data_IF_441826544063
#
_entry.id   IF_441826544063
#
_cell.length_a   1.000
_cell.length_b   1.000
_cell.length_c   1.000
_cell.angle_alpha   90.00
_cell.angle_beta   90.00
_cell.angle_gamma   90.00
#
_symmetry.space_group_name_H-M   'P 1'
#
loop_
_entity.id
_entity.type
_entity.pdbx_description
1 polymer ?
#
# COMPACT_ATOMS: atom_id res chain seq x y z
N UNK A 1 26.85 20.52 23.50
CA UNK A 1 26.92 20.40 21.56
C UNK A 1 26.21 21.47 21.46
N UNK A 2 26.41 21.84 20.18
CA UNK A 2 26.17 23.41 20.26
C UNK A 2 24.66 23.68 19.11
N UNK A 3 23.56 23.32 19.72
CA UNK A 3 22.25 23.55 18.94
C UNK A 3 21.86 24.47 18.06
N UNK A 4 22.41 25.88 18.41
CA UNK A 4 22.55 26.80 17.05
C UNK A 4 22.62 26.22 15.72
N UNK A 5 21.43 25.61 15.23
CA UNK A 5 21.33 25.21 13.52
C UNK A 5 20.53 26.36 13.48
N UNK A 6 20.70 26.94 12.22
CA UNK A 6 19.97 27.96 11.42
C UNK A 6 18.79 27.42 10.68
N UNK A 7 17.69 27.15 10.88
CA UNK A 7 16.62 26.09 10.83
C UNK A 7 16.14 27.35 9.66
N UNK A 8 15.67 26.72 8.01
CA UNK A 8 14.87 27.35 7.28
C UNK A 8 14.10 26.43 7.37
N UNK A 9 12.30 27.12 7.57
CA UNK A 9 11.10 26.55 7.54
C UNK A 9 10.30 27.08 6.54
N UNK A 10 10.52 25.60 5.40
CA UNK A 10 9.57 25.48 4.02
C UNK A 10 8.27 24.84 4.25
N UNK A 11 7.15 25.57 3.41
CA UNK A 11 5.83 25.26 3.49
C UNK A 11 5.99 23.85 2.18
N UNK A 12 5.53 23.00 2.54
CA UNK A 12 5.07 21.88 2.26
C UNK A 12 3.96 21.99 1.25
N UNK A 13 4.09 21.45 0.23
CA UNK A 13 3.02 21.25 -1.27
C UNK A 13 3.34 20.27 -1.51
N UNK A 14 2.56 20.27 -2.64
CA UNK A 14 1.91 18.94 -3.68
C UNK A 14 3.90 18.81 -4.23
N UNK A 15 4.02 19.73 -5.29
CA UNK A 15 5.30 19.30 -5.55
C UNK A 15 6.31 18.65 -4.47
N UNK A 16 6.54 18.54 -3.62
CA UNK A 16 7.29 17.97 -2.53
C UNK A 16 6.80 16.49 -2.14
N UNK A 17 5.92 16.01 -2.73
CA UNK A 17 5.45 14.92 -2.58
C UNK A 17 5.21 13.98 -3.80
N UNK A 18 5.54 12.61 -3.26
CA UNK A 18 5.28 12.04 -4.90
C UNK A 18 4.39 10.47 -4.24
N UNK A 19 3.38 9.77 -4.80
CA UNK A 19 2.73 8.48 -4.55
C UNK A 19 1.30 9.02 -4.00
N UNK A 20 0.70 10.29 -3.51
CA UNK A 20 -0.25 10.72 -3.07
C UNK A 20 -1.08 11.53 -4.77
N UNK A 21 -2.31 11.29 -4.80
CA UNK A 21 -3.58 11.15 -5.56
C UNK A 21 -4.06 12.39 -5.18
N UNK A 22 -4.03 13.07 -4.37
CA UNK A 22 -4.88 14.06 -3.53
C UNK A 22 -3.86 14.59 -2.80
N UNK A 23 -4.28 16.46 -1.99
CA UNK A 23 -3.95 16.41 -1.09
C UNK A 23 -4.78 17.18 -0.40
N UNK A 24 -5.43 16.68 0.66
CA UNK A 24 -6.27 18.14 1.55
C UNK A 24 -5.56 18.55 2.47
N UNK A 25 -6.26 20.25 2.90
CA UNK A 25 -5.70 20.90 3.43
C UNK A 25 -6.31 21.43 4.95
N UNK A 26 -6.45 20.28 5.83
CA UNK A 26 -6.88 20.12 6.81
C UNK A 26 -7.18 21.46 7.70
N UNK A 27 -8.32 21.05 8.86
CA UNK A 27 -8.86 22.44 9.45
C UNK A 27 -7.65 23.12 10.27
N UNK A 28 -6.82 22.22 10.62
CA UNK A 28 -5.65 22.92 11.77
C UNK A 28 -4.28 23.46 10.49
N UNK A 29 -4.87 23.56 9.00
CA UNK A 29 -3.71 23.82 8.41
C UNK A 29 -2.23 22.93 7.34
N UNK A 30 -2.62 21.42 8.16
CA UNK A 30 -2.10 20.77 7.98
C UNK A 30 -2.14 20.09 6.39
N UNK A 31 -1.73 19.27 5.95
CA UNK A 31 -1.81 18.46 4.72
C UNK A 31 -1.95 16.75 4.28
N UNK A 32 -3.41 16.54 4.59
CA UNK A 32 -3.30 15.20 4.24
C UNK A 32 -3.05 14.38 2.58
N UNK A 33 -2.19 13.96 2.68
CA UNK A 33 -1.98 13.20 1.24
C UNK A 33 -3.35 11.90 1.57
N UNK A 34 -3.46 11.55 0.21
CA UNK A 34 -4.52 10.73 -0.34
C UNK A 34 -4.12 9.93 -0.97
N UNK A 35 -4.29 8.21 -0.94
CA UNK A 35 -4.28 7.84 -2.24
C UNK A 35 -5.30 7.17 -3.38
N UNK A 36 -6.49 7.87 -2.52
CA UNK A 36 -7.46 8.05 -3.79
C UNK A 36 -8.07 9.44 -4.13
N UNK A 37 -8.28 9.59 -5.13
CA UNK A 37 -9.04 11.18 -5.74
C UNK A 37 -10.50 11.13 -4.95
N UNK A 38 -10.45 12.63 -4.65
CA UNK A 38 -11.59 12.93 -3.89
C UNK A 38 -12.81 12.37 -4.10
N UNK A 39 -13.11 12.63 -5.86
CA UNK A 39 -14.66 12.41 -5.62
C UNK A 39 -14.61 10.48 -5.97
N UNK A 40 -13.45 9.52 -5.93
CA UNK A 40 -13.70 8.76 -5.68
C UNK A 40 -13.58 8.12 -4.36
N UNK A 41 -13.20 8.72 -3.29
CA UNK A 41 -13.30 8.76 -1.61
C UNK A 41 -14.96 8.89 -1.96
N UNK A 42 -15.21 9.66 -1.96
CA UNK A 42 -16.73 10.25 -1.94
C UNK A 42 -17.91 8.83 -2.01
N UNK A 43 -17.67 8.22 -3.03
CA UNK A 43 -18.41 7.04 -3.56
C UNK A 43 -17.96 6.28 -2.95
N UNK A 44 -17.05 5.65 -1.53
CA UNK A 44 -17.03 4.80 -0.81
C UNK A 44 -18.23 4.77 0.75
N UNK A 45 -18.97 5.78 0.31
CA UNK A 45 -20.05 6.08 1.16
C UNK A 45 -19.54 6.54 2.75
N UNK A 46 -18.64 6.75 3.24
CA UNK A 46 -18.74 7.17 4.09
C UNK A 46 -17.64 5.82 5.01
N UNK A 47 -17.37 5.01 4.38
CA UNK A 47 -17.19 3.46 5.11
C UNK A 47 -15.51 3.93 5.04
N UNK A 48 -15.63 3.72 6.82
CA UNK A 48 -14.68 4.23 7.72
C UNK A 48 -13.43 2.80 7.46
N UNK A 49 -13.20 1.67 6.95
CA UNK A 49 -12.12 0.99 7.08
C UNK A 49 -11.14 1.68 5.06
N UNK A 50 -12.41 2.31 4.42
CA UNK A 50 -11.72 2.76 3.35
C UNK A 50 -11.34 4.12 3.51
N UNK A 51 -11.85 4.55 4.24
CA UNK A 51 -10.92 6.24 4.75
C UNK A 51 -9.69 5.74 5.45
N UNK A 52 -9.69 4.89 6.49
CA UNK A 52 -8.56 4.85 7.09
C UNK A 52 -7.82 4.32 6.13
N UNK A 53 -7.69 3.49 5.30
CA UNK A 53 -6.75 2.57 4.29
C UNK A 53 -6.12 3.62 3.50
N UNK A 54 -7.04 4.50 2.69
CA UNK A 54 -6.24 4.90 1.69
C UNK A 54 -5.84 6.16 2.29
N UNK A 55 -6.57 6.56 3.27
CA UNK A 55 -5.49 8.14 4.18
C UNK A 55 -3.82 7.65 4.94
N UNK A 56 -3.85 6.06 4.84
CA UNK A 56 -2.43 5.59 5.57
C UNK A 56 -1.50 6.03 4.30
N UNK A 57 -0.45 6.59 4.08
CA UNK A 57 0.23 7.17 3.21
C UNK A 57 1.53 5.69 2.81
N UNK A 58 1.22 4.79 2.70
CA UNK A 58 1.71 3.40 1.96
C UNK A 58 2.42 4.17 0.51
N UNK A 59 3.38 3.97 0.43
CA UNK A 59 3.91 4.36 -1.00
C UNK A 59 4.15 6.09 -1.20
N UNK A 60 3.69 6.17 -0.15
CA UNK A 60 3.88 8.02 -0.28
C UNK A 60 5.24 8.59 0.38
N UNK A 61 5.65 9.45 -0.80
CA UNK A 61 7.44 10.34 0.27
C UNK A 61 7.38 11.91 -0.19
N UNK A 62 7.95 12.42 0.26
CA UNK A 62 8.18 13.57 0.52
C UNK A 62 9.88 13.54 -0.31
N UNK A 63 9.90 14.70 -1.07
CA UNK A 63 11.24 14.25 -2.17
C UNK A 63 11.53 15.97 -2.10
N UNK A 64 12.91 16.06 -1.98
CA UNK A 64 13.32 17.41 -2.30
C UNK A 64 14.54 17.20 -2.43
N UNK A 65 15.48 18.17 -3.25
CA UNK A 65 17.06 18.42 -3.00
C UNK A 65 17.35 19.33 -2.16
N UNK A 66 18.54 19.34 -1.58
CA UNK A 66 19.56 19.72 -0.95
C UNK A 66 20.63 19.30 -0.63
N UNK A 67 21.00 20.47 0.07
CA UNK A 67 22.94 20.46 0.94
C UNK A 67 22.41 20.13 2.26
N UNK A 68 21.34 20.01 2.58
CA UNK A 68 21.33 20.22 4.34
C UNK A 68 21.93 19.22 5.31
N UNK A 69 22.20 18.83 6.25
CA UNK A 69 23.02 18.08 6.96
C UNK A 69 21.79 17.59 8.23
N UNK A 70 20.72 18.43 8.21
CA UNK A 70 19.62 17.68 8.71
C UNK A 70 18.27 18.13 8.79
N UNK A 71 17.18 17.51 8.61
CA UNK A 71 15.69 17.34 8.71
C UNK A 71 14.89 17.37 9.45
N UNK A 72 13.98 18.35 9.49
CA UNK A 72 12.92 18.13 10.39
C UNK A 72 11.75 17.94 9.61
N UNK A 73 10.29 16.91 10.21
CA UNK A 73 9.35 17.09 9.71
C UNK A 73 8.05 17.48 10.79
N UNK A 74 7.84 18.12 10.55
CA UNK A 74 6.63 18.42 11.80
C UNK A 74 5.47 17.66 11.39
N UNK A 75 4.73 16.61 12.24
CA UNK A 75 3.43 15.80 11.62
C UNK A 75 2.95 15.77 13.02
N UNK A 76 1.47 15.71 12.33
CA UNK A 76 0.85 14.82 13.18
C UNK A 76 0.13 13.76 12.59
N UNK A 77 0.14 12.57 12.98
CA UNK A 77 0.85 11.03 13.05
C UNK A 77 -1.10 11.09 14.04
N UNK A 78 -1.82 9.73 13.36
CA UNK A 78 -2.55 9.12 14.15
C UNK A 78 -2.39 7.53 14.37
N UNK A 79 -2.00 7.04 15.39
CA UNK A 79 -1.81 5.76 15.27
C UNK A 79 -2.97 4.85 16.00
N UNK A 80 -2.77 3.64 14.95
CA UNK A 80 -4.16 2.58 15.80
C UNK A 80 -3.57 2.04 17.10
N UNK A 81 -4.33 1.99 18.09
CA UNK A 81 -4.45 1.06 19.15
C UNK A 81 -5.62 -0.05 19.54
N UNK A 82 -5.55 -0.83 19.89
CA UNK A 82 -6.45 -1.83 19.80
C UNK A 82 -7.01 -1.95 21.59
N UNK A 83 -8.24 -2.07 22.17
CA UNK A 83 -8.35 -1.76 23.59
C UNK A 83 -8.45 -2.96 24.11
N UNK A 84 -7.76 -3.07 25.56
CA UNK A 84 -6.60 -4.11 26.01
C UNK A 84 -5.88 -4.86 25.23
N UNK A 85 -5.05 -4.37 24.22
CA UNK A 85 -4.02 -5.16 23.67
C UNK A 85 -2.59 -4.14 23.92
N UNK A 86 -1.12 -5.09 24.25
CA UNK A 86 -0.43 -3.72 23.77
C UNK A 86 0.29 -3.05 23.07
N UNK A 87 -0.12 -1.54 22.92
CA UNK A 87 0.31 -0.59 21.67
C UNK A 87 1.30 -1.36 20.68
N UNK A 88 0.60 -0.99 19.20
CA UNK A 88 1.61 -1.38 18.25
C UNK A 88 2.78 -0.75 17.83
N UNK A 89 4.00 -1.09 17.21
CA UNK A 89 4.76 -0.30 16.66
C UNK A 89 4.70 1.04 16.38
N UNK A 90 5.16 2.24 16.44
CA UNK A 90 5.18 3.39 15.85
C UNK A 90 5.60 3.02 14.29
N UNK A 91 5.21 3.74 13.38
CA UNK A 91 5.00 3.79 12.14
C UNK A 91 6.33 4.49 11.62
N UNK A 92 7.26 3.38 10.47
CA UNK A 92 8.67 3.61 10.64
C UNK A 92 8.60 4.91 9.37
N UNK A 93 9.38 5.73 9.23
CA UNK A 93 9.64 7.03 8.39
C UNK A 93 11.06 6.23 7.93
N UNK A 94 11.48 5.96 6.59
CA UNK A 94 12.41 5.69 5.81
C UNK A 94 13.12 6.84 5.14
N UNK A 95 14.36 7.20 5.50
CA UNK A 95 14.95 8.45 4.78
C UNK A 95 15.97 7.31 3.75
N UNK A 96 16.24 7.84 2.58
CA UNK A 96 16.94 7.67 1.12
C UNK A 96 17.76 8.93 0.85
N UNK A 97 18.98 8.90 0.70
CA UNK A 97 19.70 9.68 -0.10
C UNK A 97 20.26 9.15 -1.36
N UNK A 98 19.96 9.85 -2.74
CA UNK A 98 20.33 9.86 -3.74
C UNK A 98 19.83 7.93 -4.18
N UNK A 99 18.59 7.22 -3.49
CA UNK A 99 18.40 6.61 -3.64
C UNK A 99 18.70 5.28 -2.93
N UNK A 100 19.76 5.31 -1.80
CA UNK A 100 20.54 4.94 -1.40
C UNK A 100 19.72 4.88 0.23
N UNK A 101 18.98 4.13 1.10
CA UNK A 101 18.87 3.81 1.90
C UNK A 101 20.12 4.73 3.00
N UNK A 102 19.75 5.93 4.24
CA UNK A 102 20.39 6.43 4.53
C UNK A 102 20.01 6.34 6.31
N UNK A 103 18.89 6.41 6.82
CA UNK A 103 18.58 6.25 8.26
C UNK A 103 17.32 5.81 8.63
N UNK A 104 16.58 5.83 9.50
CA UNK A 104 15.07 5.52 9.63
C UNK A 104 14.99 5.84 10.80
N UNK A 105 13.50 6.92 11.47
CA UNK A 105 13.02 7.49 12.36
C UNK A 105 11.97 6.91 12.65
N UNK A 106 11.39 7.03 14.01
CA UNK A 106 9.45 7.45 13.93
C UNK A 106 9.01 8.81 14.68
N UNK A 107 8.19 9.46 14.12
CA UNK A 107 7.65 10.77 14.56
C UNK A 107 6.84 10.18 16.04
N UNK A 108 7.21 11.80 16.96
CA UNK A 108 6.97 11.58 18.25
C UNK A 108 5.81 12.27 18.01
N UNK A 109 4.62 12.48 19.57
CA UNK A 109 3.39 12.94 19.56
C UNK A 109 2.24 12.01 18.71
N UNK A 110 1.21 12.88 18.46
CA UNK A 110 0.64 12.05 17.40
C UNK A 110 -1.30 11.70 18.17
N UNK A 111 -2.01 11.92 17.41
CA UNK A 111 -3.41 11.08 18.21
C UNK A 111 -3.36 9.91 18.36
N UNK A 112 -4.01 9.14 19.10
CA UNK A 112 -4.11 7.82 19.10
C UNK A 112 -6.40 7.24 18.41
N UNK A 113 -5.77 6.53 17.81
CA UNK A 113 -7.60 5.51 17.40
C UNK A 113 -7.44 4.67 18.22
N UNK A 114 -8.26 4.83 19.18
CA UNK A 114 -8.38 3.24 19.90
C UNK A 114 -9.22 2.28 19.02
N UNK A 115 -9.32 1.74 19.06
CA UNK A 115 -10.01 0.55 18.34
C UNK A 115 -10.61 -0.86 19.23
N UNK A 116 -11.76 -1.40 19.10
CA UNK A 116 -12.44 -2.10 20.09
C UNK A 116 -12.43 -3.43 19.49
N UNK A 117 -11.89 -4.70 19.21
CA UNK A 117 -12.08 -5.22 18.25
C UNK A 117 -12.99 -6.02 18.24
N UNK A 118 -14.02 -6.32 19.64
CA UNK A 118 -15.26 -6.94 20.08
C UNK A 118 -16.49 -6.51 18.86
N UNK A 119 -16.65 -4.82 18.73
CA UNK A 119 -18.01 -4.33 18.48
C UNK A 119 -17.21 -3.44 17.16
N UNK A 120 -16.23 -3.32 17.09
CA UNK A 120 -15.44 -2.36 15.87
C UNK A 120 -15.96 -0.68 16.65
N UNK A 121 -15.44 -0.39 17.44
CA UNK A 121 -15.96 1.32 18.07
C UNK A 121 -14.86 1.81 17.94
N UNK A 122 -14.62 3.02 17.65
CA UNK A 122 -13.76 3.96 17.74
C UNK A 122 -13.65 5.22 18.49
N UNK A 123 -12.84 5.30 19.24
CA UNK A 123 -12.37 6.82 19.96
C UNK A 123 -11.19 7.20 19.86
N UNK A 124 -11.07 8.46 19.32
CA UNK A 124 -9.94 9.50 18.87
C UNK A 124 -9.32 9.96 20.22
N UNK A 125 -8.35 10.07 20.20
CA UNK A 125 -7.74 10.74 21.54
C UNK A 125 -6.97 11.29 21.00
N UNK A 126 -6.48 12.65 21.16
CA UNK A 126 -6.13 14.07 20.72
C UNK A 126 -4.79 14.07 21.20
N UNK A 127 -3.55 14.50 20.53
CA UNK A 127 -2.18 14.83 20.81
C UNK A 127 -1.95 16.03 20.59
N UNK A 128 -0.68 16.12 20.29
CA UNK A 128 0.26 17.47 19.84
C UNK A 128 0.90 16.74 18.42
N UNK A 129 0.99 17.86 17.47
CA UNK A 129 1.90 18.25 16.72
C UNK A 129 3.33 17.37 17.85
N UNK A 130 3.93 16.77 16.89
CA UNK A 130 5.50 16.36 17.10
C UNK A 130 6.37 16.33 15.52
N UNK A 131 7.39 15.45 15.76
CA UNK A 131 8.23 15.48 14.47
C UNK A 131 9.09 14.06 14.40
N UNK A 132 9.79 14.38 13.37
CA UNK A 132 10.89 13.10 12.92
C UNK A 132 11.77 14.07 12.75
N UNK A 133 12.87 13.80 12.84
CA UNK A 133 14.30 14.13 12.67
C UNK A 133 15.21 13.36 12.11
N UNK A 134 16.13 13.85 11.37
CA UNK A 134 17.19 12.96 10.65
C UNK A 134 18.23 14.09 10.65
N UNK A 135 19.58 13.71 11.31
CA UNK A 135 20.71 14.49 11.16
C UNK A 135 22.07 13.40 10.42
N UNK A 136 23.08 14.35 10.85
CA UNK A 136 24.15 13.88 10.02
C UNK A 136 24.22 13.06 8.71
N UNK A 137 23.73 13.89 8.21
CA UNK A 137 23.17 14.06 6.08
C UNK A 137 24.76 14.63 5.57
N UNK A 138 24.96 14.23 4.59
CA UNK A 138 26.16 14.42 4.07
C UNK A 138 25.70 15.98 3.43
N UNK A 139 26.89 16.53 3.79
CA UNK A 139 27.05 18.07 3.62
C UNK A 139 27.30 18.59 1.76
N UNK A 140 26.37 17.86 1.23
CA UNK A 140 26.40 18.14 -0.90
C UNK A 140 25.19 18.41 -0.97
N UNK A 141 24.94 18.61 -2.66
CA UNK A 141 23.60 18.52 -3.05
C UNK A 141 23.73 16.97 -3.46
N UNK A 142 22.11 16.68 -2.70
CA UNK A 142 21.32 15.28 -2.86
C UNK A 142 20.39 15.37 -2.83
N UNK A 143 19.55 14.34 -3.67
CA UNK A 143 18.14 14.11 -3.40
C UNK A 143 17.86 13.54 -2.26
N UNK A 144 17.05 14.07 -1.21
CA UNK A 144 16.43 13.11 -0.17
C UNK A 144 14.65 12.78 -0.64
N UNK A 145 14.84 11.58 -0.31
CA UNK A 145 13.19 11.07 -0.16
C UNK A 145 12.74 10.51 1.32
N UNK A 146 11.81 10.97 2.20
CA UNK A 146 11.01 10.49 3.26
C UNK A 146 9.98 9.75 2.77
N UNK A 147 10.11 8.54 3.17
CA UNK A 147 9.23 7.75 2.95
C UNK A 147 8.10 7.42 3.96
N UNK A 148 6.52 7.72 3.75
CA UNK A 148 5.57 7.85 4.42
C UNK A 148 5.77 6.85 5.67
N UNK A 149 4.80 6.49 6.63
CA UNK A 149 4.55 5.23 6.92
C UNK A 149 2.83 4.80 6.38
N UNK A 150 3.32 3.38 6.49
CA UNK A 150 1.92 2.83 5.84
C UNK A 150 0.88 2.24 7.34
N UNK A 151 1.19 2.58 8.83
CA UNK A 151 0.50 2.20 9.39
C UNK A 151 -0.21 3.04 10.33
N UNK A 152 -0.19 4.19 9.63
CA UNK A 152 -0.25 5.59 10.40
C UNK A 152 -1.63 6.40 9.67
N UNK A 153 -2.21 7.38 10.05
CA UNK A 153 -2.70 8.43 9.01
C UNK A 153 -1.61 9.78 9.53
N UNK A 154 -1.07 10.54 8.09
CA UNK A 154 0.00 11.62 8.40
C UNK A 154 -0.67 12.96 8.07
N UNK A 155 -0.96 13.74 9.05
CA UNK A 155 -1.08 15.04 8.58
C UNK A 155 0.72 15.69 8.44
N UNK A 156 0.56 16.33 7.54
CA UNK A 156 2.21 17.20 7.03
C UNK A 156 1.86 18.75 7.12
N UNK A 157 3.22 19.43 8.17
CA UNK A 157 2.74 20.96 8.56
C UNK A 157 3.97 21.67 7.82
N UNK A 158 5.36 21.55 8.26
CA UNK A 158 6.61 21.70 7.85
C UNK A 158 7.36 21.38 7.55
N UNK A 159 8.24 21.43 6.51
CA UNK A 159 9.82 20.99 6.40
C UNK A 159 10.36 21.59 6.95
N UNK A 160 11.92 21.34 7.93
CA UNK A 160 12.75 22.49 8.66
C UNK A 160 14.28 21.62 8.03
N UNK A 161 15.17 22.43 7.40
CA UNK A 161 16.09 21.94 7.27
C UNK A 161 17.11 23.30 7.37
N UNK A 162 18.33 23.15 8.04
CA UNK A 162 19.79 23.88 8.13
C UNK A 162 20.28 24.26 6.54
N UNK A 163 20.14 24.19 5.33
CA UNK A 163 20.11 24.79 4.11
C UNK A 163 18.92 24.55 3.25
N UNK A 164 18.66 25.41 2.34
CA UNK A 164 17.52 25.72 1.22
C UNK A 164 17.01 24.34 0.74
N UNK A 165 15.87 24.18 0.31
CA UNK A 165 15.89 23.07 -0.19
C UNK A 165 14.61 23.42 -1.77
N UNK A 166 14.28 22.71 -2.63
CA UNK A 166 13.96 22.49 -4.19
C UNK A 166 13.28 21.53 -3.94
N UNK A 167 12.22 21.42 -4.78
CA UNK A 167 11.38 20.14 -5.53
C UNK A 167 12.53 19.11 -6.47
N UNK A 168 12.08 18.31 -6.51
CA UNK A 168 13.12 17.37 -7.47
C UNK A 168 11.75 17.37 -8.57
N UNK A 169 12.23 17.41 -9.72
CA UNK A 169 11.23 17.36 -10.77
C UNK A 169 10.80 15.80 -10.92
N UNK A 170 9.99 15.75 -12.16
CA UNK A 170 10.10 14.07 -12.07
C UNK A 170 11.13 13.52 -12.92
N UNK A 171 11.28 12.36 -12.45
CA UNK A 171 12.51 12.12 -13.34
C UNK A 171 12.47 11.21 -14.19
N UNK A 172 10.94 11.55 -15.21
CA UNK A 172 10.83 10.55 -16.37
C UNK A 172 10.28 9.09 -16.19
N UNK A 173 10.63 8.54 -14.93
CA UNK A 173 10.79 7.49 -14.35
C UNK A 173 8.95 6.62 -14.82
N UNK A 174 9.08 5.25 -15.82
CA UNK A 174 7.36 4.80 -16.10
C UNK A 174 6.80 5.16 -14.51
N UNK A 175 5.63 5.27 -14.80
CA UNK A 175 4.72 5.48 -13.40
C UNK A 175 3.87 4.04 -13.44
N UNK A 176 4.05 3.25 -12.45
CA UNK A 176 3.73 1.93 -12.01
C UNK A 176 2.32 2.34 -10.75
N UNK A 177 0.95 1.89 -11.35
CA UNK A 177 -0.25 1.83 -10.60
C UNK A 177 -0.27 0.48 -10.25
N UNK A 178 -0.32 0.50 -8.74
CA UNK A 178 -0.73 -0.94 -7.85
C UNK A 178 -1.76 -0.60 -6.96
N UNK A 179 -2.77 -1.86 -7.40
CA UNK A 179 -4.32 -1.73 -6.41
C UNK A 179 -4.07 -3.14 -5.51
N UNK A 180 -4.34 -3.40 -4.48
CA UNK A 180 -4.24 -4.58 -3.73
C UNK A 180 -4.88 -4.49 -2.19
N UNK A 181 -4.72 -5.55 -1.68
CA UNK A 181 -5.35 -5.31 -0.58
C UNK A 181 -4.24 -4.79 0.90
N UNK A 182 -4.44 -4.93 2.06
CA UNK A 182 -3.12 -5.03 3.19
C UNK A 182 -2.40 -5.78 2.84
N UNK A 183 -2.01 -6.53 2.00
CA UNK A 183 -0.68 -7.29 2.38
C UNK A 183 -0.11 -6.24 1.08
N UNK A 184 -0.34 -6.05 0.09
CA UNK A 184 -0.09 -5.04 -0.72
C UNK A 184 0.07 -3.66 -0.22
N UNK A 185 -0.86 -2.35 0.39
CA UNK A 185 -0.68 -1.65 1.68
C UNK A 185 0.67 -1.89 2.10
N UNK A 186 1.12 -3.14 2.62
CA UNK A 186 2.51 -2.79 3.15
C UNK A 186 2.19 -3.86 4.42
N UNK A 187 1.09 -4.13 5.03
CA UNK A 187 0.74 -5.11 6.70
C UNK A 187 1.66 -5.81 6.90
N UNK A 188 2.85 -5.78 7.85
CA UNK A 188 3.53 -6.80 8.36
C UNK A 188 5.09 -6.59 7.33
N UNK A 189 5.24 -5.66 7.07
CA UNK A 189 6.54 -5.12 6.47
C UNK A 189 7.13 -4.21 7.39
N UNK A 190 8.73 -4.53 7.03
CA UNK A 190 9.60 -3.73 8.25
C UNK A 190 8.89 -1.84 8.26
N UNK A 191 8.70 -1.29 6.46
CA UNK A 191 8.37 -0.29 6.51
C UNK A 191 7.67 0.15 4.94
N UNK A 192 7.21 1.60 4.83
CA UNK A 192 6.29 1.58 3.47
C UNK A 192 7.45 1.20 2.59
N UNK A 193 8.57 1.47 2.67
CA UNK A 193 9.62 1.43 1.48
C UNK A 193 10.40 -0.54 1.37
N UNK A 194 9.84 -0.84 2.38
CA UNK A 194 10.27 -2.17 2.19
C UNK A 194 9.32 -3.03 2.01
N UNK A 195 7.74 -2.53 1.63
CA UNK A 195 6.39 -3.50 1.27
C UNK A 195 7.12 -3.87 -0.06
N UNK A 196 6.86 -5.21 -0.27
CA UNK A 196 6.67 -5.72 -1.32
C UNK A 196 6.54 -5.00 -2.54
N UNK A 197 5.65 -4.05 -3.23
CA UNK A 197 5.42 -3.03 -4.54
C UNK A 197 6.76 -2.33 -4.10
N UNK A 198 6.91 -1.43 -3.39
CA UNK A 198 7.85 -1.01 -2.98
C UNK A 198 9.54 -0.95 -3.40
N UNK A 199 9.53 -2.59 -3.06
CA UNK A 199 10.99 -3.41 -3.41
C UNK A 199 10.62 -3.34 -5.32
N UNK A 200 9.62 -3.75 -5.23
CA UNK A 200 9.84 -4.17 -6.93
C UNK A 200 9.56 -3.23 -7.62
N UNK A 201 9.39 -1.99 -7.26
CA UNK A 201 9.06 -0.35 -7.82
C UNK A 201 10.87 -0.17 -8.25
N UNK A 202 11.57 -0.31 -6.97
CA UNK A 202 12.93 -0.13 -7.43
C UNK A 202 13.68 -0.69 -7.81
N UNK A 203 13.24 -2.10 -7.87
CA UNK A 203 14.33 -3.39 -8.58
C UNK A 203 13.59 -3.35 -10.18
N UNK A 204 12.39 -2.46 -10.43
CA UNK A 204 11.87 -1.91 -11.82
C UNK A 204 12.50 -0.21 -12.47
N UNK A 205 12.59 0.29 -11.60
CA UNK A 205 13.32 1.39 -11.78
C UNK A 205 11.73 1.99 -12.16
N UNK A 206 10.84 2.13 -11.80
CA UNK A 206 9.71 3.15 -11.73
C UNK A 206 9.01 3.55 -10.63
N UNK A 207 8.26 4.71 -10.89
CA UNK A 207 7.11 5.50 -9.96
C UNK A 207 6.07 4.52 -9.19
N UNK A 208 6.15 4.03 -8.00
CA UNK A 208 4.53 3.66 -7.76
C UNK A 208 3.98 4.62 -7.54
N UNK A 209 2.42 4.03 -7.56
CA UNK A 209 1.63 4.79 -6.84
C UNK A 209 0.29 3.55 -6.40
N UNK A 210 0.69 3.82 -5.16
CA UNK A 210 0.50 2.23 -4.22
C UNK A 210 -1.64 2.87 -3.95
N UNK A 211 -2.10 1.95 -4.19
CA UNK A 211 -3.52 2.79 -4.35
C UNK A 211 -4.00 1.14 -3.13
N UNK A 212 -3.80 0.65 -2.86
CA UNK A 212 -4.07 -1.10 -2.38
C UNK A 212 -4.68 -0.15 -0.77
N UNK A 213 -5.74 -1.27 -0.25
CA UNK A 213 -6.51 -0.72 0.65
C UNK A 213 -6.69 -1.81 1.47
N UNK A 214 -6.29 -1.62 2.85
CA UNK A 214 -5.89 -2.50 3.70
C UNK A 214 -7.43 -3.08 3.83
N UNK A 215 -8.00 -4.22 4.13
CA UNK A 215 -9.23 -5.11 4.43
C UNK A 215 -9.90 -4.20 2.94
N UNK A 216 -10.24 -3.79 2.33
CA UNK A 216 -10.92 -2.91 1.44
C UNK A 216 -10.89 -3.44 -0.07
N UNK A 217 -10.20 -3.82 -0.58
CA UNK A 217 -10.13 -4.43 -1.69
C UNK A 217 -10.75 -5.82 -2.29
N UNK A 218 -12.18 -4.91 -2.58
CA UNK A 218 -13.51 -5.24 -3.06
C UNK A 218 -13.98 -5.51 -4.74
N UNK A 219 -13.19 -5.24 -5.27
CA UNK A 219 -13.58 -5.01 -7.00
C UNK A 219 -14.77 -3.92 -7.00
N UNK A 220 -14.65 -2.83 -5.76
CA UNK A 220 -15.65 -1.71 -5.96
C UNK A 220 -15.67 -0.66 -7.25
N UNK A 221 -16.82 -0.20 -7.52
CA UNK A 221 -16.63 0.30 -9.08
C UNK A 221 -16.08 1.66 -8.76
N UNK A 222 -15.74 2.16 -7.33
CA UNK A 222 -15.12 3.30 -7.36
C UNK A 222 -13.82 3.68 -7.38
N UNK A 223 -13.25 2.69 -7.10
CA UNK A 223 -11.73 2.12 -7.16
C UNK A 223 -11.54 1.69 -8.42
N UNK A 224 -12.18 1.37 -9.03
CA UNK A 224 -11.98 0.75 -10.71
C UNK A 224 -11.92 2.41 -11.52
N UNK A 225 -12.99 3.10 -11.24
CA UNK A 225 -13.23 4.57 -11.88
C UNK A 225 -11.44 5.58 -11.31
N UNK A 226 -11.08 5.21 -10.18
CA UNK A 226 -9.63 5.77 -9.60
C UNK A 226 -9.11 5.25 -10.48
N UNK A 227 -8.48 4.15 -10.68
CA UNK A 227 -7.41 3.20 -11.41
C UNK A 227 -7.68 3.84 -12.93
N UNK A 228 -8.92 3.54 -13.61
CA UNK A 228 -9.31 4.70 -14.83
C UNK A 228 -8.84 5.72 -14.82
N UNK A 229 -9.04 6.77 -13.99
CA UNK A 229 -8.67 8.02 -14.35
C UNK A 229 -7.75 8.69 -13.98
N UNK A 230 -6.63 7.90 -13.15
CA UNK A 230 -5.15 8.27 -12.55
C UNK A 230 -4.23 7.64 -14.08
N UNK A 231 -3.55 8.76 -14.10
CA UNK A 231 -2.47 8.34 -15.38
C UNK A 231 -1.44 7.07 -14.59
N UNK A 232 -1.49 6.07 -15.82
CA UNK A 232 -0.11 5.48 -15.33
C UNK A 232 0.77 4.89 -16.78
N UNK A 233 1.52 4.27 -16.70
CA UNK A 233 2.38 3.87 -17.68
C UNK A 233 1.99 1.68 -17.73
N UNK A 234 1.84 1.57 -16.51
CA UNK A 234 2.18 0.43 -15.92
C UNK A 234 0.63 0.01 -14.89
N UNK A 235 0.15 -0.78 -15.00
CA UNK A 235 -0.81 -1.17 -14.31
C UNK A 235 -1.09 -2.81 -13.68
N UNK A 236 -0.90 -3.07 -12.40
CA UNK A 236 -1.31 -3.92 -11.81
C UNK A 236 -2.67 -4.43 -10.53
N UNK A 237 -3.19 -5.15 -10.30
CA UNK A 237 -4.30 -5.46 -9.63
C UNK A 237 -4.23 -6.32 -9.04
N UNK A 238 -4.06 -6.76 -7.76
CA UNK A 238 -4.11 -7.89 -7.27
C UNK A 238 -5.41 -8.54 -6.45
N UNK A 239 -6.34 -9.40 -6.76
CA UNK A 239 -7.85 -9.36 -6.25
C UNK A 239 -7.60 -10.62 -5.64
N UNK A 240 -8.69 -10.78 -4.46
CA UNK A 240 -8.92 -12.14 -3.65
C UNK A 240 -9.37 -12.19 -2.22
N UNK A 241 -8.04 -12.00 -1.49
CA UNK A 241 -7.87 -11.90 -0.23
C UNK A 241 -8.76 -11.51 0.77
N UNK A 242 -9.35 -10.01 0.16
CA UNK A 242 -10.56 -9.56 1.03
C UNK A 242 -12.08 -10.09 0.82
N UNK A 243 -11.85 -9.92 -0.94
CA UNK A 243 -13.32 -11.02 -0.94
C UNK A 243 -13.67 -11.83 -0.18
N UNK A 244 -12.74 -13.06 0.00
CA UNK A 244 -12.91 -14.07 0.42
C UNK A 244 -12.95 -13.63 1.99
N UNK A 245 -12.28 -12.77 2.46
CA UNK A 245 -12.36 -12.78 3.81
C UNK A 245 -13.52 -12.25 4.50
N UNK A 246 -13.84 -10.77 3.77
CA UNK A 246 -15.42 -10.59 4.33
C UNK A 246 -16.61 -11.40 3.51
N UNK A 247 -16.70 -12.68 3.07
CA UNK A 247 -17.73 -13.12 1.93
C UNK A 247 -18.42 -12.23 1.63
N UNK A 248 -17.46 -11.52 0.57
CA UNK A 248 -18.48 -10.40 0.11
C UNK A 248 -19.43 -10.54 -1.53
N UNK A 249 -18.80 -11.47 -2.15
CA UNK A 249 -19.58 -12.03 -3.25
C UNK A 249 -19.31 -14.03 -3.37
N UNK A 250 -20.52 -14.20 -4.02
CA UNK A 250 -20.36 -15.38 -4.36
C UNK A 250 -19.51 -16.05 -5.75
N UNK A 251 -18.90 -17.07 -6.32
CA UNK A 251 -18.55 -17.40 -7.66
C UNK A 251 -19.76 -17.00 -9.08
N UNK A 252 -21.32 -16.92 -8.91
CA UNK A 252 -21.61 -16.67 -9.51
C UNK A 252 -21.21 -14.82 -10.08
N UNK A 253 -20.98 -14.32 -9.11
CA UNK A 253 -21.02 -12.54 -9.38
C UNK A 253 -19.75 -12.36 -9.49
N UNK A 254 -18.28 -13.24 -8.85
CA UNK A 254 -17.42 -13.11 -8.92
C UNK A 254 -16.95 -12.49 -10.63
N UNK A 255 -16.78 -14.07 -11.34
CA UNK A 255 -16.89 -13.71 -12.89
C UNK A 255 -16.99 -12.18 -13.54
N UNK A 256 -18.12 -12.24 -13.46
CA UNK A 256 -18.99 -10.46 -14.15
C UNK A 256 -18.15 -9.21 -12.85
N UNK A 257 -18.02 -9.02 -11.78
CA UNK A 257 -17.72 -8.11 -11.24
C UNK A 257 -15.68 -7.95 -11.57
N UNK A 258 -15.09 -8.89 -11.65
CA UNK A 258 -13.78 -8.88 -12.36
C UNK A 258 -13.57 -8.42 -14.06
N UNK A 259 -14.79 -9.19 -14.42
CA UNK A 259 -15.05 -8.42 -15.99
C UNK A 259 -15.24 -7.13 -15.99
N UNK A 260 -16.55 -6.36 -15.15
CA UNK A 260 -16.42 -5.67 -15.05
C UNK A 260 -15.75 -4.10 -14.39
N UNK A 261 -14.44 -4.53 -13.61
CA UNK A 261 -13.44 -3.83 -12.92
C UNK A 261 -12.37 -3.98 -13.77
N UNK A 262 -12.09 -4.89 -15.29
CA UNK A 262 -11.09 -5.02 -16.01
C UNK A 262 -11.22 -3.94 -17.06
N UNK A 263 -12.60 -4.16 -17.70
CA UNK A 263 -13.32 -3.17 -18.64
C UNK A 263 -13.36 -1.53 -18.26
N UNK A 264 -13.68 -1.40 -17.04
CA UNK A 264 -13.36 0.09 -16.65
C UNK A 264 -12.00 0.64 -16.59
N UNK A 265 -11.10 -0.06 -15.88
CA UNK A 265 -9.48 0.06 -16.25
C UNK A 265 -9.20 0.73 -17.43
N UNK A 266 -9.69 -0.91 -18.46
CA UNK A 266 -9.35 -0.42 -20.16
C UNK A 266 -9.75 1.00 -20.71
N UNK A 267 -10.99 1.28 -20.33
CA UNK A 267 -12.06 2.28 -20.79
C UNK A 267 -10.80 4.01 -21.22
N UNK A 268 -10.05 3.47 -19.59
CA UNK A 268 -8.96 4.73 -19.56
C UNK A 268 -7.36 4.30 -20.10
N UNK A 269 -6.85 2.89 -20.20
CA UNK A 269 -5.74 2.44 -20.62
C UNK A 269 -6.06 1.50 -21.19
N UNK A 270 -6.41 2.11 -22.79
CA UNK A 270 -6.49 1.16 -23.57
C UNK A 270 -5.67 -0.02 -24.35
N UNK A 271 -4.14 0.22 -23.71
CA UNK A 271 -2.86 -0.38 -24.10
C UNK A 271 -2.07 -0.23 -23.02
N UNK A 272 -2.16 0.25 -22.16
CA UNK A 272 -1.24 0.33 -21.14
C UNK A 272 -0.87 -1.02 -20.59
N UNK A 273 0.36 -2.00 -19.92
CA UNK A 273 0.35 -3.16 -19.60
C UNK A 273 -0.31 -3.31 -18.30
N UNK A 274 -1.56 -4.77 -18.49
CA UNK A 274 -2.42 -5.06 -17.02
C UNK A 274 -2.09 -5.94 -17.04
N UNK A 275 -1.52 -6.35 -15.38
CA UNK A 275 -1.30 -7.44 -14.72
C UNK A 275 -2.26 -8.02 -13.78
N UNK A 276 -2.82 -9.04 -13.67
CA UNK A 276 -3.86 -9.72 -12.70
C UNK A 276 -2.90 -10.65 -11.93
N UNK A 277 -3.04 -10.29 -10.83
CA UNK A 277 -2.35 -10.71 -9.89
C UNK A 277 -3.35 -11.99 -8.72
N UNK A 278 -3.19 -12.91 -8.86
CA UNK A 278 -4.43 -13.46 -7.78
C UNK A 278 -3.57 -13.56 -6.31
N UNK A 279 -4.22 -14.03 -5.56
CA UNK A 279 -3.73 -14.28 -4.38
C UNK A 279 -2.46 -14.82 -3.70
N UNK A 280 -1.97 -14.81 -2.50
CA UNK A 280 -0.99 -15.28 -2.29
C UNK A 280 -1.33 -16.59 -1.33
N UNK A 281 -0.81 -17.37 -1.15
CA UNK A 281 -1.28 -18.74 0.24
C UNK A 281 -1.43 -17.77 1.75
N UNK A 282 -2.30 -17.78 2.10
CA UNK A 282 -3.37 -18.19 3.21
C UNK A 282 -4.10 -19.30 3.36
N UNK A 283 -3.90 -20.20 4.96
CA UNK A 283 -3.80 -20.98 4.79
C UNK A 283 -5.08 -21.65 5.47
N UNK A 284 -5.20 -20.19 6.17
CA UNK A 284 -6.91 -20.13 6.68
C UNK A 284 -7.90 -20.03 5.37
N UNK A 285 -8.08 -19.78 4.40
CA UNK A 285 -8.52 -19.47 3.34
C UNK A 285 -8.31 -20.65 1.65
N UNK A 286 -7.55 -21.20 2.12
CA UNK A 286 -6.91 -21.73 0.94
C UNK A 286 -8.33 -22.10 0.61
N UNK A 287 -8.77 -23.30 1.38
CA UNK A 287 -10.21 -24.39 1.41
C UNK A 287 -11.42 -23.69 1.86
N UNK A 288 -11.23 -23.07 2.85
CA UNK A 288 -12.41 -22.20 3.63
C UNK A 288 -13.35 -21.09 3.53
N UNK A 289 -14.02 -20.75 3.10
CA UNK A 289 -14.53 -19.69 2.64
C UNK A 289 -14.36 -18.34 4.04
N UNK A 290 -14.48 -17.06 3.81
CA UNK A 290 -14.86 -16.12 4.73
C UNK A 290 -16.15 -16.28 5.71
N UNK A 291 -16.52 -15.71 7.02
CA UNK A 291 -15.79 -14.65 6.69
C UNK A 291 -14.49 -14.82 8.20
N UNK A 292 -13.42 -13.95 7.83
CA UNK A 292 -12.39 -14.08 8.53
C UNK A 292 -13.10 -13.46 10.06
N UNK A 293 -11.84 -13.40 10.91
CA UNK A 293 -12.49 -12.91 12.42
C UNK A 293 -11.20 -13.02 13.36
N UNK A 294 -11.05 -12.01 13.99
CA UNK A 294 -10.25 -11.71 14.80
C UNK A 294 -9.91 -12.41 16.13
N UNK A 295 -8.86 -13.46 16.29
CA UNK A 295 -8.23 -14.47 17.25
C UNK A 295 -7.71 -13.62 17.47
N UNK A 296 -7.69 -13.38 18.91
CA UNK A 296 -6.74 -12.73 20.44
C UNK A 296 -6.21 -13.81 21.12
N UNK A 297 -4.68 -14.10 20.87
CA UNK A 297 -4.19 -15.01 21.92
C UNK A 297 -2.92 -14.25 22.42
N UNK A 298 -2.46 -14.65 23.35
CA UNK A 298 -1.38 -14.17 24.03
C UNK A 298 -0.88 -12.70 24.18
N UNK A 299 -1.79 -11.73 24.00
CA UNK A 299 -1.73 -10.15 23.66
C UNK A 299 -1.64 -10.54 22.11
N UNK A 300 -1.50 -10.70 21.26
CA UNK A 300 -1.52 -10.86 19.67
C UNK A 300 -2.59 -11.28 19.00
N UNK A 301 -2.63 -10.20 18.08
CA UNK A 301 -4.35 -10.40 17.11
C UNK A 301 -3.96 -11.34 15.93
N UNK A 302 -4.28 -12.60 15.64
CA UNK A 302 -4.30 -13.20 13.99
C UNK A 302 -5.77 -13.18 14.05
N UNK A 303 -5.69 -13.67 13.05
CA UNK A 303 -6.62 -14.23 12.25
C UNK A 303 -7.14 -15.94 11.39
N UNK A 304 -8.45 -16.15 11.57
CA UNK A 304 -9.02 -17.06 11.45
C UNK A 304 -10.16 -17.17 10.53
N UNK A 305 -10.64 -18.34 9.42
CA UNK A 305 -11.76 -18.11 8.67
C UNK A 305 -12.93 -18.77 9.69
N UNK A 306 -13.99 -18.34 9.72
CA UNK A 306 -15.34 -18.56 10.40
C UNK A 306 -15.82 -19.77 9.55
N UNK A 307 -15.99 -19.58 8.23
CA UNK A 307 -16.70 -20.64 7.40
C UNK A 307 -16.91 -21.77 7.13
N UNK A 308 -18.02 -22.82 6.79
CA UNK A 308 -17.71 -23.56 6.56
C UNK A 308 -17.30 -24.48 5.14
N UNK A 309 -16.02 -24.96 4.98
CA UNK A 309 -15.69 -25.51 4.12
C UNK A 309 -16.28 -26.09 2.60
N UNK A 310 -17.62 -26.83 3.04
CA UNK A 310 -18.11 -27.19 2.62
C UNK A 310 -19.38 -26.18 1.48
N UNK A 311 -19.37 -25.12 2.12
CA UNK A 311 -19.36 -24.01 1.20
C UNK A 311 -18.92 -23.96 0.35
N UNK A 312 -17.91 -24.31 -0.31
CA UNK A 312 -17.34 -23.58 -1.73
C UNK A 312 -17.89 -24.70 -2.49
N UNK A 313 -18.21 -25.86 -2.17
CA UNK A 313 -19.74 -26.62 -3.37
C UNK A 313 -20.78 -25.65 -3.68
N UNK A 314 -21.11 -25.22 -2.49
CA UNK A 314 -22.42 -23.99 -3.07
C UNK A 314 -21.82 -22.71 -3.52
N UNK A 315 -20.99 -22.48 -3.93
CA UNK A 315 -19.98 -21.23 -5.14
C UNK A 315 -19.69 -20.03 -3.59
N UNK A 316 -19.41 -20.65 -2.50
CA UNK A 316 -18.77 -19.33 -1.29
C UNK A 316 -17.10 -19.50 -2.09
N UNK A 317 -16.63 -18.03 -2.30
CA UNK A 317 -15.32 -18.19 -2.26
C UNK A 317 -14.27 -18.67 -1.68
N UNK A 318 -13.71 -19.06 -1.81
CA UNK A 318 -12.01 -19.40 -1.31
C UNK A 318 -10.67 -18.89 -2.44
N UNK A 319 -9.86 -19.10 -1.48
CA UNK A 319 -8.76 -18.19 -2.15
C UNK A 319 -8.15 -19.40 -3.40
N UNK A 320 -8.65 -20.89 -2.96
CA UNK A 320 -8.16 -21.99 -4.41
C UNK A 320 -9.54 -21.10 -5.54
N UNK A 321 -10.60 -21.12 -5.30
CA UNK A 321 -11.41 -21.21 -6.69
C UNK A 321 -11.13 -19.40 -7.19
N UNK A 322 -10.80 -18.40 -6.59
CA UNK A 322 -10.20 -17.03 -6.79
C UNK A 322 -9.41 -17.45 -7.45
N UNK A 323 -8.12 -18.21 -7.22
CA UNK A 323 -7.30 -18.34 -8.08
C UNK A 323 -7.35 -18.91 -9.15
N UNK A 324 -8.16 -20.25 -9.54
CA UNK A 324 -8.62 -20.76 -10.66
C UNK A 324 -9.24 -20.00 -11.55
N UNK A 325 -10.34 -19.34 -11.18
CA UNK A 325 -10.95 -18.63 -12.07
C UNK A 325 -10.47 -17.21 -11.92
N UNK A 326 -9.93 -16.44 -11.68
CA UNK A 326 -9.03 -15.44 -12.15
C UNK A 326 -8.05 -15.61 -13.39
N UNK A 327 -7.35 -16.68 -13.54
CA UNK A 327 -6.24 -17.71 -14.09
C UNK A 327 -7.36 -17.81 -15.41
N UNK A 328 -8.66 -18.57 -15.02
CA UNK A 328 -9.48 -18.72 -16.29
C UNK A 328 -9.89 -17.36 -17.47
N UNK A 329 -10.41 -16.31 -16.78
CA UNK A 329 -11.20 -15.18 -16.75
C UNK A 329 -9.67 -14.63 -18.01
N UNK A 330 -8.75 -14.60 -17.00
CA UNK A 330 -7.32 -13.80 -18.41
C UNK A 330 -6.79 -14.48 -19.10
N UNK A 331 -7.13 -15.89 -19.29
CA UNK A 331 -6.68 -16.41 -20.38
C UNK A 331 -7.40 -16.24 -21.26
N UNK A 332 -8.87 -16.03 -21.22
CA UNK A 332 -10.04 -16.06 -22.08
C UNK A 332 -9.38 -14.51 -22.58
N UNK A 333 -9.38 -13.59 -22.19
CA UNK A 333 -9.35 -12.26 -22.42
C UNK A 333 -8.06 -11.91 -22.77
N UNK A 334 -7.01 -12.46 -23.19
CA UNK A 334 -5.84 -12.20 -23.32
C UNK A 334 -6.11 -12.59 -25.06
N UNK A 335 -6.40 -13.52 -25.36
CA UNK A 335 -7.00 -13.93 -26.52
C UNK A 335 -7.44 -12.72 -27.73
N UNK A 336 -7.96 -11.53 -26.92
CA UNK A 336 -8.52 -10.18 -27.51
C UNK A 336 -7.51 -9.08 -26.70
N UNK A 337 -6.91 -9.05 -25.73
CA UNK A 337 -6.40 -8.16 -25.19
C UNK A 337 -4.67 -8.76 -24.75
N UNK A 338 -4.03 -8.15 -25.79
CA UNK A 338 -2.25 -8.36 -25.52
C UNK A 338 -1.51 -7.72 -24.65
N UNK A 339 -2.09 -6.71 -23.80
CA UNK A 339 -1.42 -6.51 -22.70
C UNK A 339 -1.36 -7.01 -21.90
N UNK A 340 -3.06 -7.63 -21.49
CA UNK A 340 -3.50 -7.83 -20.36
C UNK A 340 -2.41 -9.76 -20.26
N UNK A 341 -1.82 -9.72 -18.93
CA UNK A 341 -1.14 -10.66 -18.04
C UNK A 341 -1.96 -11.29 -16.87
N UNK A 342 -1.49 -12.58 -16.45
CA UNK A 342 -2.04 -13.12 -15.49
C UNK A 342 -0.49 -13.39 -14.23
N UNK A 343 -0.69 -13.25 -13.44
CA UNK A 343 0.51 -13.67 -12.18
C UNK A 343 -0.32 -14.57 -11.21
N UNK A 344 -0.19 -15.78 -11.22
CA UNK A 344 -0.16 -16.56 -10.01
C UNK A 344 0.28 -16.30 -8.69
N UNK A 345 -0.70 -15.75 -7.85
CA UNK A 345 0.00 -15.62 -6.41
C UNK A 345 1.10 -16.43 -5.73
N UNK A 346 0.68 -17.60 -5.81
CA UNK A 346 1.57 -18.80 -5.29
C UNK A 346 3.35 -18.56 -5.70
N UNK A 347 3.33 -18.12 -6.78
CA UNK A 347 4.56 -18.38 -7.61
C UNK A 347 5.23 -16.40 -6.51
N UNK A 348 4.64 -15.84 -5.65
CA UNK A 348 5.21 -14.91 -5.28
C UNK A 348 5.20 -15.19 -3.51
N UNK A 349 4.63 -15.93 -2.87
CA UNK A 349 4.38 -16.71 -1.91
C UNK A 349 3.26 -17.93 -1.35
N UNK A 350 4.02 -19.11 -1.62
CA UNK A 350 3.36 -20.30 -1.79
C UNK A 350 3.64 -21.16 -0.57
N UNK A 351 3.48 -22.68 -0.51
CA UNK A 351 3.35 -23.45 0.51
C UNK A 351 4.89 -24.02 0.88
N UNK A 352 6.12 -23.67 0.02
CA UNK A 352 7.54 -23.73 0.61
C UNK A 352 7.71 -22.86 1.22
N UNK A 353 7.14 -21.21 1.07
CA UNK A 353 7.43 -19.89 1.92
C UNK A 353 6.77 -20.20 3.19
N UNK A 354 5.49 -20.39 2.96
CA UNK A 354 5.01 -20.66 4.41
C UNK A 354 5.82 -21.74 5.11
N UNK A 355 6.11 -22.58 4.83
CA UNK A 355 6.88 -23.72 5.55
C UNK A 355 8.22 -22.77 6.02
N UNK A 356 8.95 -22.30 5.93
CA UNK A 356 10.22 -21.22 5.91
C UNK A 356 9.59 -19.74 6.82
N UNK A 357 8.92 -19.22 6.29
CA UNK A 357 8.59 -17.85 6.76
C UNK A 357 6.85 -18.11 6.80
N UNK A 358 6.72 -18.65 7.76
CA UNK A 358 4.91 -18.70 8.10
C UNK A 358 4.24 -17.55 8.62
N UNK A 359 3.10 -17.21 8.25
CA UNK A 359 2.44 -15.65 8.64
C UNK A 359 2.54 -15.67 9.97
N UNK A 360 2.69 -14.11 10.69
CA UNK A 360 2.56 -14.49 11.92
C UNK A 360 1.55 -13.90 13.13
N UNK A 361 0.28 -13.93 12.29
CA UNK A 361 -0.79 -13.48 12.12
C UNK A 361 -2.05 -13.99 11.85
N UNK A 362 -1.02 -15.26 10.98
CA UNK A 362 -2.35 -16.23 9.96
C UNK A 362 -2.73 -15.29 8.68
N UNK A 363 -2.06 -14.29 8.44
CA UNK A 363 -2.70 -13.34 7.44
C UNK A 363 -1.72 -13.01 6.38
N UNK A 364 -0.84 -12.17 7.10
CA UNK A 364 -0.06 -11.33 6.19
C UNK A 364 1.63 -11.43 6.51
N UNK A 365 2.32 -11.63 4.97
CA UNK A 365 3.64 -11.37 5.10
C UNK A 365 4.53 -10.66 6.13
N UNK A 366 5.49 -11.53 6.55
CA UNK A 366 6.27 -10.62 7.48
C UNK A 366 7.27 -10.00 6.50
N UNK A 367 8.17 -8.99 7.23
CA UNK A 367 9.15 -8.48 6.67
C UNK A 367 10.34 -9.35 5.49
N UNK A 368 10.48 -10.57 6.12
CA UNK A 368 11.59 -11.65 4.75
C UNK A 368 10.85 -11.90 3.85
N UNK A 369 9.36 -12.68 4.19
CA UNK A 369 8.36 -12.34 2.90
C UNK A 369 8.30 -11.47 2.29
N UNK A 370 8.35 -10.53 2.24
CA UNK A 370 7.56 -9.09 1.93
C UNK A 370 8.48 -8.55 0.79
N UNK A 371 10.12 -9.08 1.58
CA UNK A 371 11.17 -9.05 0.31
C UNK A 371 11.56 -9.79 -0.41
N UNK A 372 11.24 -11.09 -0.39
CA UNK A 372 11.31 -12.02 -1.27
C UNK A 372 10.24 -12.35 -2.40
N UNK A 373 9.10 -11.72 -2.21
CA UNK A 373 8.02 -10.95 -3.01
C UNK A 373 8.42 -10.25 -3.56
N UNK A 374 8.61 -8.94 -3.54
CA UNK A 374 9.55 -7.77 -4.31
C UNK A 374 10.45 -8.72 -5.27
N UNK A 375 11.16 -9.17 -4.88
CA UNK A 375 12.50 -9.82 -5.72
C UNK A 375 11.79 -10.46 -6.50
N UNK A 376 10.97 -11.42 -6.03
CA UNK A 376 9.88 -12.35 -7.46
C UNK A 376 9.45 -11.48 -8.35
N UNK A 377 8.02 -10.28 -8.09
CA UNK A 377 7.16 -9.92 -8.98
C UNK A 377 8.37 -9.03 -9.40
N UNK A 378 9.50 -8.13 -9.31
CA UNK A 378 10.37 -7.58 -9.84
C UNK A 378 11.35 -8.27 -10.61
N UNK A 379 11.51 -9.61 -10.73
CA UNK A 379 11.87 -10.28 -12.20
C UNK A 379 10.96 -11.11 -12.84
N UNK A 380 9.86 -11.51 -12.28
CA UNK A 380 8.58 -11.48 -12.92
C UNK A 380 8.21 -10.11 -14.31
N UNK A 381 7.87 -9.43 -13.64
CA UNK A 381 7.16 -8.00 -13.98
C UNK A 381 8.16 -7.47 -15.10
N UNK A 382 9.09 -7.10 -14.45
CA UNK A 382 10.05 -5.95 -14.97
C UNK A 382 11.72 -6.67 -15.35
N UNK A 383 11.10 -8.04 -15.82
CA UNK A 383 12.87 -8.50 -15.87
C UNK A 383 12.75 -8.76 -17.30
N UNK A 384 13.84 -9.69 -18.39
CA UNK A 384 13.49 -9.41 -19.58
C UNK A 384 12.01 -10.63 -20.08
N UNK A 385 11.39 -9.83 -21.38
CA UNK A 385 10.35 -10.90 -21.23
C UNK A 385 8.63 -10.91 -20.39
N UNK A 386 8.90 -10.48 -19.28
CA UNK A 386 8.12 -9.76 -18.62
C UNK A 386 7.09 -8.92 -18.45
N UNK A 387 6.17 -8.58 -18.66
CA UNK A 387 4.59 -8.10 -18.62
C UNK A 387 4.88 -6.08 -18.96
N UNK A 388 5.95 -6.22 -17.93
CA UNK A 388 6.41 -4.86 -18.23
C UNK A 388 7.77 -4.14 -18.79
N UNK A 389 8.42 -5.27 -19.30
CA UNK A 389 9.67 -5.06 -19.93
C UNK A 389 9.91 -4.00 -20.85
N UNK A 390 8.29 -3.71 -21.82
CA UNK A 390 8.67 -2.96 -22.60
C UNK A 390 8.51 -1.37 -22.52
N UNK A 391 8.34 -1.27 -21.58
CA UNK A 391 8.12 0.41 -21.15
C UNK A 391 9.31 1.21 -21.08
N UNK A 392 10.18 -0.06 -20.13
CA UNK A 392 11.60 0.77 -19.74
C UNK A 392 12.86 1.31 -20.77
N UNK A 393 12.19 1.33 -22.57
CA UNK A 393 13.25 1.23 -23.03
C UNK A 393 12.50 2.37 -24.35
N UNK A 394 11.92 3.39 -23.90
CA UNK A 394 10.76 4.45 -24.39
C UNK A 394 11.50 6.01 -24.46
#
# INVERSE_FOLDING_TARGET
>A
MDDSRDWITTPLTAEFLRGALDLERTGRGGLLPHRLPAPDRARSGGDEQVAQAESQPSGVRVVFRTRATAVELDVLRTVMAHRGLPPLPDGAWDLYVDGEAADRATASGGNVLMVDLSDGSRELFPGSVGAVSFTGLPAREKTVEIWLPYTETVELFALRTDAPVAAEEPGGRPVWLHHGSSISQGSAADSSATAWPALAAAAGGVELLNVSLAGSALLDPFTACALRDTPADLISVKIGINLVNRDAMGLSDFGPAVHAFLDTVRDGHPTAPLLVVSPILCPAQEDTPGPAAPDVRDGRVGFTALGDPADAARGKLTLRVVREELARIVAERAAGDPWLSYLDGLTLYGEADHAELPLPDRLHPDAAAHRRMGERFGAFAFGPGGPFAAVGNR
#
